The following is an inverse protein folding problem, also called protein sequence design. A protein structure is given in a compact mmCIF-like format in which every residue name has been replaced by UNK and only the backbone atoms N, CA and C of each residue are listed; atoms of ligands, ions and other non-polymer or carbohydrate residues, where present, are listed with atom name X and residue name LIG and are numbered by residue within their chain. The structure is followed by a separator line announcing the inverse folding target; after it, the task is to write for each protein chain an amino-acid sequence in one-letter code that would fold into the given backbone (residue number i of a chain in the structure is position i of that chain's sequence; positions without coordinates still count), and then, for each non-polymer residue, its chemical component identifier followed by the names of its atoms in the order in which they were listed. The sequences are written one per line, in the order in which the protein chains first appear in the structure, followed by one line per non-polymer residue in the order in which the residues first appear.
data_IF_465079200185
#
_entry.id   IF_465079200185
#
_cell.length_a   1.000
_cell.length_b   1.000
_cell.length_c   1.000
_cell.angle_alpha   90.00
_cell.angle_beta   90.00
_cell.angle_gamma   90.00
#
_symmetry.space_group_name_H-M   'P 1'
#
loop_
_entity.id
_entity.type
_entity.pdbx_description
1 polymer ?
#
# COMPACT_ATOMS: atom_id res chain seq x y z
N UNK A 1 -41.97 7.06 0.37
CA UNK A 1 -41.56 7.98 1.56
C UNK A 1 -40.19 7.85 2.17
N UNK A 2 -38.79 7.68 0.64
CA UNK A 2 -38.10 7.11 1.25
C UNK A 2 -37.10 7.38 2.64
N UNK A 3 -36.98 6.63 3.55
CA UNK A 3 -36.21 6.55 4.71
C UNK A 3 -34.77 6.58 4.46
N UNK A 4 -34.03 7.70 5.74
CA UNK A 4 -32.83 7.95 5.11
C UNK A 4 -31.79 6.86 5.81
N UNK A 5 -30.87 6.47 5.25
CA UNK A 5 -29.84 5.52 6.09
C UNK A 5 -29.58 5.95 7.43
N UNK A 6 -29.83 3.96 8.57
CA UNK A 6 -29.47 4.41 9.31
C UNK A 6 -28.39 3.47 10.18
N UNK A 7 -26.60 3.48 10.15
CA UNK A 7 -26.34 2.76 10.64
C UNK A 7 -25.96 2.56 12.40
N UNK A 8 -26.69 1.27 12.24
CA UNK A 8 -26.68 0.65 13.95
C UNK A 8 -25.55 -0.34 14.33
N UNK A 9 -25.00 -0.75 13.11
CA UNK A 9 -23.54 -1.20 13.85
C UNK A 9 -21.88 -1.75 13.01
N UNK A 10 -21.22 -1.78 13.23
CA UNK A 10 -20.29 -1.91 12.57
C UNK A 10 -18.98 -3.25 13.16
N UNK A 11 -18.61 -3.65 12.57
CA UNK A 11 -17.08 -5.01 12.53
C UNK A 11 -16.18 -5.22 12.04
N UNK A 12 -15.09 -4.79 12.53
CA UNK A 12 -14.57 -4.42 13.98
C UNK A 12 -15.09 -3.04 14.06
N UNK A 13 -15.00 -2.93 15.24
CA UNK A 13 -15.47 -1.29 16.21
C UNK A 13 -14.05 -0.85 15.75
N UNK A 14 -13.12 -1.16 16.16
CA UNK A 14 -11.74 -0.27 16.32
C UNK A 14 -10.96 -1.49 14.76
N UNK A 15 -9.67 -0.70 14.43
CA UNK A 15 -8.63 -1.19 13.47
C UNK A 15 -7.76 -0.12 12.85
N UNK A 16 -6.92 -0.61 12.41
CA UNK A 16 -5.65 0.19 11.75
C UNK A 16 -6.58 0.61 10.25
N UNK A 17 -5.92 2.04 9.18
CA UNK A 17 -5.99 2.17 8.02
C UNK A 17 -5.88 0.84 6.88
N UNK A 18 -7.19 0.64 6.16
CA UNK A 18 -7.29 -0.73 5.53
C UNK A 18 -8.06 -1.91 6.14
N UNK A 19 -8.29 -1.79 7.08
CA UNK A 19 -9.29 -2.62 7.97
C UNK A 19 -10.39 -3.09 7.37
N UNK A 20 -10.88 -4.27 6.80
CA UNK A 20 -12.17 -4.63 6.22
C UNK A 20 -12.93 -4.84 7.18
N UNK A 21 -14.02 -3.60 7.02
CA UNK A 21 -15.19 -3.49 8.44
C UNK A 21 -16.45 -3.85 7.69
N UNK A 22 -17.23 -4.29 8.22
CA UNK A 22 -18.76 -4.72 7.97
C UNK A 22 -19.90 -4.18 8.51
N UNK A 23 -20.21 -3.15 8.10
CA UNK A 23 -21.67 -2.37 7.96
C UNK A 23 -22.74 -2.41 8.21
N UNK A 24 -23.40 -2.73 9.37
CA UNK A 24 -24.57 -3.39 9.63
C UNK A 24 -25.97 -1.77 9.94
N UNK A 25 -27.17 -1.73 9.39
CA UNK A 25 -27.79 -0.93 9.26
C UNK A 25 -29.55 -0.81 8.51
N UNK A 26 -29.71 -0.05 8.52
CA UNK A 26 -31.19 -0.20 8.15
C UNK A 26 -31.44 1.21 6.71
N UNK A 27 -32.15 0.74 5.88
CA UNK A 27 -31.80 1.73 4.42
C UNK A 27 -31.45 2.07 3.76
N UNK A 28 -29.93 1.04 3.41
CA UNK A 28 -28.88 1.17 2.77
C UNK A 28 -28.63 1.28 1.43
N UNK A 29 -30.11 1.56 1.08
CA UNK A 29 -30.27 1.16 -0.61
C UNK A 29 -30.74 -0.15 -0.94
N UNK A 30 -31.39 0.16 -1.81
CA UNK A 30 -32.39 -0.77 -2.74
C UNK A 30 -31.39 -1.93 -3.56
N UNK A 31 -30.67 -0.80 -4.37
CA UNK A 31 -29.51 -1.38 -5.31
C UNK A 31 -28.04 -1.01 -5.37
N UNK A 32 -27.27 -1.43 -5.89
CA UNK A 32 -25.59 -1.37 -5.74
C UNK A 32 -25.58 0.36 -6.34
N UNK A 33 -26.27 0.41 -6.93
CA UNK A 33 -26.36 1.95 -7.69
C UNK A 33 -27.27 2.85 -7.07
N UNK A 34 -27.32 2.88 -5.56
CA UNK A 34 -28.11 3.55 -5.04
C UNK A 34 -26.87 3.75 -4.14
N UNK A 35 -25.67 3.35 -3.79
CA UNK A 35 -24.82 3.69 -2.99
C UNK A 35 -24.14 4.99 -3.05
N UNK A 36 -23.95 6.48 -2.62
CA UNK A 36 -23.85 7.19 -3.40
C UNK A 36 -22.17 7.96 -3.04
N UNK A 37 -22.49 7.54 -1.25
CA UNK A 37 -21.17 8.07 -0.38
C UNK A 37 -21.52 7.13 0.37
N UNK A 38 -19.96 6.85 1.08
CA UNK A 38 -19.61 6.38 2.49
C UNK A 38 -18.54 7.04 3.08
N UNK A 39 -18.25 7.65 4.13
CA UNK A 39 -17.52 8.04 5.01
C UNK A 39 -17.37 7.67 6.15
N UNK A 40 -15.77 7.00 6.39
CA UNK A 40 -15.91 6.64 7.95
C UNK A 40 -14.82 7.13 8.13
N UNK A 41 -14.73 7.53 9.76
CA UNK A 41 -14.02 8.48 10.32
C UNK A 41 -13.48 9.95 9.77
N UNK A 42 -14.05 10.63 8.99
CA UNK A 42 -14.34 11.86 7.97
C UNK A 42 -13.09 11.21 6.27
N UNK A 43 -12.64 9.61 6.06
CA UNK A 43 -12.40 9.52 5.17
C UNK A 43 -13.33 8.96 4.12
N UNK A 44 -13.69 9.25 3.17
CA UNK A 44 -14.12 8.69 1.53
C UNK A 44 -13.82 7.46 1.54
N UNK A 45 -14.64 6.26 1.82
CA UNK A 45 -14.29 5.37 1.76
C UNK A 45 -15.64 4.48 0.62
N UNK A 46 -15.59 5.07 -0.22
CA UNK A 46 -16.98 4.98 -1.31
C UNK A 46 -15.73 3.62 -2.27
N UNK A 47 -14.75 3.93 -2.75
CA UNK A 47 -14.20 2.77 -3.79
C UNK A 47 -14.26 1.77 -3.46
N UNK A 48 -13.76 1.32 -2.07
CA UNK A 48 -13.57 0.26 -1.35
C UNK A 48 -15.35 -0.36 -0.73
N UNK A 49 -16.25 -0.15 -0.96
CA UNK A 49 -17.70 -0.54 -1.05
C UNK A 49 -17.99 -0.76 -1.70
N UNK A 50 -18.74 -2.03 -0.66
CA UNK A 50 -19.36 -3.61 -1.61
C UNK A 50 -20.56 -3.57 -0.33
N UNK A 51 -21.61 -3.13 -1.68
CA UNK A 51 -22.94 -3.08 -0.84
C UNK A 51 -23.45 -4.69 -1.33
N UNK A 52 -24.12 -5.15 -0.29
CA UNK A 52 -24.33 -6.61 -0.11
C UNK A 52 -26.33 -6.82 -0.34
N UNK A 53 -26.47 -5.77 0.89
CA UNK A 53 -28.19 -5.70 1.00
C UNK A 53 -27.89 -4.32 1.53
N UNK A 54 -29.26 -4.20 1.86
CA UNK A 54 -30.31 -3.11 2.17
C UNK A 54 -30.08 -2.96 3.90
N UNK A 55 -29.55 -3.53 4.48
CA UNK A 55 -29.04 -3.80 5.82
C UNK A 55 -27.49 -3.96 5.62
N UNK A 56 -26.93 -4.49 5.08
CA UNK A 56 -25.63 -4.59 4.93
C UNK A 56 -24.20 -4.13 3.55
N UNK A 57 -23.39 -3.47 4.21
CA UNK A 57 -21.91 -3.06 3.36
C UNK A 57 -20.57 -3.07 4.08
N UNK A 58 -19.80 -3.66 2.73
CA UNK A 58 -18.76 -4.32 3.28
C UNK A 58 -17.93 -3.03 2.93
N UNK A 59 -16.50 -2.70 3.78
CA UNK A 59 -15.56 -1.59 3.33
C UNK A 59 -14.89 -1.80 4.16
N UNK A 60 -13.42 -1.03 3.60
CA UNK A 60 -11.91 -0.93 3.94
C UNK A 60 -11.71 0.58 4.26
N UNK A 61 -11.12 1.11 5.45
CA UNK A 61 -11.39 1.80 6.25
C UNK A 61 -10.16 2.48 5.69
N UNK A 62 -10.26 4.37 5.69
CA UNK A 62 -9.01 5.10 5.10
C UNK A 62 -8.05 5.56 6.00
N UNK A 63 -7.06 6.10 5.86
CA UNK A 63 -6.54 6.93 6.79
C UNK A 63 -6.70 8.08 7.53
N UNK A 64 -7.25 7.05 8.73
CA UNK A 64 -8.18 8.26 10.00
C UNK A 64 -7.57 7.46 11.27
N UNK A 65 -7.45 8.56 11.98
CA UNK A 65 -7.15 8.80 13.30
C UNK A 65 -8.05 9.03 14.43
N UNK A 66 -8.60 7.95 15.61
CA UNK A 66 -9.55 8.16 16.20
C UNK A 66 -10.46 8.23 16.30
N UNK A 67 -11.56 8.00 17.49
CA UNK A 67 -12.66 7.87 16.81
C UNK A 67 -14.18 8.62 16.08
N UNK A 68 -14.41 8.27 15.22
CA UNK A 68 -15.56 9.15 14.04
C UNK A 68 -16.27 8.01 13.75
N UNK A 69 -17.79 9.16 12.83
CA UNK A 69 -18.82 8.76 12.64
C UNK A 69 -18.58 7.88 11.27
N UNK A 70 -19.85 7.18 10.85
CA UNK A 70 -19.99 6.23 9.35
C UNK A 70 -21.07 6.69 9.05
N UNK A 71 -20.60 7.29 7.91
CA UNK A 71 -22.03 7.91 7.75
C UNK A 71 -22.28 7.50 5.61
N UNK A 72 -23.61 7.33 5.35
CA UNK A 72 -23.81 6.29 4.33
C UNK A 72 -24.68 7.24 3.64
N UNK A 73 -24.62 7.67 2.29
CA UNK A 73 -25.31 8.67 1.70
C UNK A 73 -25.61 7.69 0.46
N UNK A 74 -27.12 7.81 0.60
CA UNK A 74 -27.89 6.81 -0.62
C UNK A 74 -28.73 8.35 -1.92
N UNK A 75 -28.58 7.94 -2.67
CA UNK A 75 -29.72 8.69 -3.73
C UNK A 75 -30.88 8.71 -3.70
N UNK A 76 -32.02 7.67 -3.36
CA UNK A 76 -32.87 8.11 -2.41
C UNK A 76 -33.22 8.47 -1.04
N UNK A 77 -32.40 8.32 -0.22
CA UNK A 77 -32.73 8.59 1.03
C UNK A 77 -31.63 9.55 1.56
N UNK A 78 -30.58 10.23 0.81
CA UNK A 78 -30.32 11.55 1.38
C UNK A 78 -28.69 10.71 2.44
N UNK A 79 -27.81 11.52 3.09
CA UNK A 79 -26.96 11.53 4.35
C UNK A 79 -27.89 10.41 5.14
N UNK A 80 -27.10 9.33 5.75
CA UNK A 80 -27.71 8.50 6.52
C UNK A 80 -26.96 9.28 7.82
N UNK A 81 -27.67 8.47 9.47
CA UNK A 81 -27.30 8.87 10.62
C UNK A 81 -26.52 7.46 10.97
N UNK A 82 -25.45 7.55 12.06
CA UNK A 82 -24.77 6.47 12.37
C UNK A 82 -25.16 6.71 14.32
N UNK A 83 -25.36 5.99 14.79
CA UNK A 83 -25.74 5.15 16.57
C UNK A 83 -24.23 4.77 17.45
N UNK A 84 -23.17 4.11 16.32
CA UNK A 84 -22.04 3.49 16.18
C UNK A 84 -20.28 4.64 15.73
N UNK A 85 -19.91 4.86 16.13
CA UNK A 85 -18.50 5.00 15.86
C UNK A 85 -17.35 4.38 15.65
N UNK A 86 -16.81 3.90 15.07
CA UNK A 86 -15.17 3.28 14.30
C UNK A 86 -14.29 3.85 15.33
N UNK A 87 -13.32 3.25 15.92
CA UNK A 87 -12.12 3.58 16.18
C UNK A 87 -11.11 3.43 15.14
N UNK A 88 -10.12 4.09 14.72
CA UNK A 88 -9.05 4.31 13.83
C UNK A 88 -7.62 4.29 14.88
N UNK A 89 -6.83 3.83 14.61
CA UNK A 89 -5.84 4.06 15.13
C UNK A 89 -4.68 3.28 14.45
N UNK A 90 -3.50 3.73 14.25
CA UNK A 90 -2.14 3.64 13.52
C UNK A 90 -1.55 2.44 14.53
N UNK A 91 -1.38 1.20 13.61
CA UNK A 91 -0.78 -0.08 14.69
C UNK A 91 0.87 0.28 14.63
N UNK A 92 1.74 0.16 15.44
CA UNK A 92 3.19 0.25 15.06
C UNK A 92 3.27 -1.33 14.46
N UNK A 93 4.11 -1.26 13.39
CA UNK A 93 3.76 -2.65 12.08
C UNK A 93 5.38 -3.14 12.91
N UNK A 94 5.80 -4.13 13.69
CA UNK A 94 6.83 -4.88 13.43
C UNK A 94 7.34 -5.26 12.09
N UNK A 95 8.81 -5.17 11.90
CA UNK A 95 9.56 -5.34 10.62
C UNK A 95 8.95 -6.85 9.78
N UNK A 96 8.17 -7.70 10.41
CA UNK A 96 7.79 -8.73 9.33
C UNK A 96 6.28 -9.06 9.59
N UNK A 97 5.26 -7.81 9.59
CA UNK A 97 3.84 -7.71 9.88
C UNK A 97 3.53 -7.09 8.52
N UNK A 98 2.73 -7.32 7.91
CA UNK A 98 2.28 -6.67 7.03
C UNK A 98 1.91 -5.67 6.72
N UNK A 99 1.47 -4.47 6.04
CA UNK A 99 1.11 -3.13 5.87
C UNK A 99 -0.02 -3.03 5.02
N UNK A 100 -1.00 -2.67 4.83
CA UNK A 100 -2.19 -2.00 3.73
C UNK A 100 -2.10 -1.13 3.44
N UNK A 101 -0.90 0.00 4.44
CA UNK A 101 -0.78 1.46 4.30
C UNK A 101 0.64 1.71 3.92
N UNK A 102 1.55 2.48 3.43
CA UNK A 102 2.70 2.94 3.92
C UNK A 102 2.58 4.02 5.51
N UNK A 103 3.35 2.87 6.17
CA UNK A 103 3.32 3.52 7.44
C UNK A 103 4.72 4.45 7.48
N UNK A 104 4.79 5.47 8.20
CA UNK A 104 6.07 6.67 8.54
C UNK A 104 6.81 5.84 9.29
N UNK A 105 7.62 4.95 8.94
CA UNK A 105 8.48 3.67 9.43
C UNK A 105 8.91 4.66 11.03
N UNK A 106 8.68 4.36 12.09
CA UNK A 106 8.53 4.44 13.42
C UNK A 106 10.10 4.76 13.32
N UNK A 107 11.10 5.86 13.72
CA UNK A 107 12.12 6.20 13.02
C UNK A 107 12.87 4.77 13.43
N UNK A 108 13.72 3.76 12.71
CA UNK A 108 14.04 2.70 13.54
C UNK A 108 14.76 2.97 14.20
N UNK A 109 14.79 2.88 15.46
CA UNK A 109 15.21 3.09 16.45
C UNK A 109 17.01 3.17 16.76
N UNK A 110 17.11 4.83 15.92
CA UNK A 110 19.05 4.44 16.24
C UNK A 110 18.94 4.28 17.60
N UNK A 111 19.21 3.31 17.91
CA UNK A 111 20.01 2.56 18.67
C UNK A 111 21.10 1.68 18.26
N UNK A 112 22.09 3.10 18.01
CA UNK A 112 23.40 3.39 18.24
C UNK A 112 23.27 2.98 19.58
N UNK A 113 24.29 2.29 20.24
CA UNK A 113 24.74 1.65 21.57
C UNK A 113 23.34 1.34 22.68
N UNK A 114 24.04 0.04 21.92
CA UNK A 114 23.64 -1.32 23.12
C UNK A 114 24.30 -2.29 22.66
N UNK A 115 24.36 -3.23 23.35
CA UNK A 115 25.16 -4.73 22.86
C UNK A 115 25.19 -5.14 21.77
N UNK A 116 25.25 -5.57 20.70
CA UNK A 116 24.82 -6.29 19.72
C UNK A 116 25.02 -7.81 19.93
N UNK A 117 24.36 -8.24 20.48
CA UNK A 117 23.69 -9.81 21.00
C UNK A 117 23.50 -10.49 19.51
N UNK A 118 24.60 -11.31 19.02
CA UNK A 118 23.85 -11.67 17.36
C UNK A 118 22.85 -12.59 17.73
N UNK A 119 21.95 -12.36 18.84
CA UNK A 119 20.67 -13.57 18.24
C UNK A 119 19.42 -12.20 18.56
N UNK A 120 18.15 -11.88 17.79
CA UNK A 120 17.79 -11.01 17.74
C UNK A 120 16.89 -11.66 19.39
N UNK A 121 17.17 -11.74 20.56
CA UNK A 121 16.05 -11.82 21.91
C UNK A 121 15.40 -11.02 21.74
N UNK A 122 13.92 -11.56 22.10
CA UNK A 122 12.62 -10.62 21.26
C UNK A 122 12.45 -9.35 21.54
N UNK A 123 11.66 -9.09 21.58
CA UNK A 123 10.91 -7.18 21.53
C UNK A 123 10.09 -7.04 22.85
N UNK A 124 10.66 -7.90 23.72
CA UNK A 124 10.34 -7.69 24.95
C UNK A 124 11.43 -6.64 25.29
N UNK A 125 10.73 -5.48 25.24
CA UNK A 125 11.51 -4.02 25.90
C UNK A 125 11.68 -4.58 27.64
N UNK A 126 12.16 -4.69 27.90
CA UNK A 126 12.55 -5.18 29.67
C UNK A 126 11.93 -3.79 30.45
N UNK A 127 11.16 -4.11 31.27
CA UNK A 127 10.39 -3.00 32.23
C UNK A 127 11.40 -1.90 32.82
N UNK A 128 11.29 -0.62 32.70
CA UNK A 128 12.64 0.52 32.99
C UNK A 128 12.25 0.30 34.69
N UNK A 129 11.21 -0.50 35.31
CA UNK A 129 11.72 -0.01 36.51
C UNK A 129 11.92 -1.19 37.33
N UNK A 130 12.48 -2.21 36.33
CA UNK A 130 13.07 -3.52 36.89
C UNK A 130 11.87 -4.68 38.01
N UNK A 131 10.69 -4.14 37.80
CA UNK A 131 9.67 -4.96 38.82
C UNK A 131 9.15 -6.04 37.85
N UNK A 132 8.58 -7.43 38.65
CA UNK A 132 8.28 -8.36 38.01
C UNK A 132 6.87 -7.81 38.17
N UNK A 133 5.85 -8.27 36.43
CA UNK A 133 4.74 -7.72 36.15
C UNK A 133 3.77 -9.14 36.14
N UNK A 134 4.87 -10.34 37.00
CA UNK A 134 3.66 -11.11 36.55
C UNK A 134 2.92 -11.92 37.62
N UNK A 135 2.50 -10.89 38.42
CA UNK A 135 0.64 -10.92 39.34
C UNK A 135 -0.08 -10.00 38.60
N UNK A 136 0.22 -8.88 37.30
CA UNK A 136 -0.89 -8.57 36.77
C UNK A 136 -1.06 -8.59 35.69
N UNK A 137 -2.47 -9.68 35.60
CA UNK A 137 -2.77 -10.18 34.68
C UNK A 137 -4.44 -9.20 33.98
N UNK A 138 -4.53 -7.94 35.27
CA UNK A 138 -6.01 -7.18 35.09
C UNK A 138 -5.65 -6.38 33.82
N UNK A 139 -6.26 -6.56 32.86
CA UNK A 139 -6.88 -5.09 32.05
C UNK A 139 -6.94 -3.78 32.88
N UNK A 140 -7.07 -3.19 32.86
CA UNK A 140 -6.96 -1.32 33.27
C UNK A 140 -8.26 -1.43 32.96
N UNK A 141 -9.45 -1.02 33.33
CA UNK A 141 -10.84 -1.67 33.24
C UNK A 141 -11.75 -0.39 32.42
N UNK A 142 -10.76 1.13 32.59
CA UNK A 142 -11.07 2.07 32.17
C UNK A 142 -9.95 2.20 30.46
N UNK A 143 -10.97 2.84 29.51
CA UNK A 143 -10.29 3.52 28.27
C UNK A 143 -9.20 4.25 28.66
N UNK A 144 -7.99 4.07 28.98
CA UNK A 144 -7.08 4.79 29.07
C UNK A 144 -6.64 6.46 28.05
N UNK A 145 -7.58 5.96 26.46
CA UNK A 145 -7.56 6.69 25.96
C UNK A 145 -8.46 8.21 25.98
N UNK A 146 -9.83 7.58 26.77
CA UNK A 146 -10.26 8.39 27.55
C UNK A 146 -9.60 9.86 28.15
N UNK A 147 -8.73 9.38 29.02
CA UNK A 147 -8.22 10.13 30.01
C UNK A 147 -7.05 10.59 29.13
N UNK A 148 -5.97 9.81 28.08
CA UNK A 148 -4.79 10.51 27.81
C UNK A 148 -5.28 10.37 26.19
N UNK A 149 -6.07 11.22 25.38
CA UNK A 149 -6.24 11.17 24.08
C UNK A 149 -5.16 11.05 22.96
N UNK A 150 -3.97 11.53 23.30
CA UNK A 150 -2.83 11.93 22.58
C UNK A 150 -1.84 10.55 22.98
N UNK A 151 -1.92 10.55 24.37
CA UNK A 151 -0.95 9.79 25.12
C UNK A 151 -0.30 8.22 25.18
N UNK A 152 0.72 7.81 24.99
CA UNK A 152 1.05 6.61 24.91
C UNK A 152 1.65 5.95 25.76
N UNK A 153 1.53 4.99 26.15
CA UNK A 153 2.51 3.82 26.66
C UNK A 153 3.90 3.49 26.48
N UNK A 154 3.75 3.48 25.00
CA UNK A 154 5.11 2.88 24.76
C UNK A 154 6.32 4.02 24.86
N UNK A 155 7.56 3.37 25.38
CA UNK A 155 8.30 3.95 25.55
C UNK A 155 9.33 4.45 24.31
N UNK A 156 8.86 3.97 22.85
CA UNK A 156 9.64 4.03 22.20
C UNK A 156 8.77 5.20 21.13
N UNK A 157 7.52 5.76 21.54
CA UNK A 157 7.11 6.89 20.89
C UNK A 157 6.94 8.02 21.56
N UNK A 158 7.15 9.25 20.71
CA UNK A 158 7.24 10.72 21.36
C UNK A 158 6.07 10.98 22.18
N UNK A 159 5.09 10.71 21.97
CA UNK A 159 3.71 11.07 22.52
C UNK A 159 3.89 10.33 24.11
N UNK A 160 4.79 9.34 24.85
CA UNK A 160 4.80 8.69 25.77
C UNK A 160 4.45 9.46 27.30
N UNK A 161 3.23 9.06 27.81
CA UNK A 161 3.30 9.51 28.97
C UNK A 161 3.48 8.44 29.83
N UNK A 162 4.50 9.01 31.28
CA UNK A 162 4.53 8.04 32.15
C UNK A 162 3.05 7.42 33.06
N UNK A 163 2.36 8.57 33.05
CA UNK A 163 1.19 8.40 34.01
C UNK A 163 0.58 7.04 33.14
N UNK A 164 0.44 7.00 31.80
CA UNK A 164 -0.08 6.12 31.02
C UNK A 164 0.94 4.72 31.13
N UNK A 165 1.55 4.43 30.99
CA UNK A 165 2.50 3.71 31.62
C UNK A 165 2.16 2.46 32.98
N UNK A 166 2.41 3.47 33.95
CA UNK A 166 2.39 3.46 34.56
C UNK A 166 0.50 2.41 35.43
N UNK A 167 -0.22 3.04 34.74
CA UNK A 167 -1.82 2.56 34.79
C UNK A 167 -1.74 1.05 33.58
N UNK A 168 -1.10 1.18 32.55
CA UNK A 168 -0.95 0.00 31.87
C UNK A 168 -0.06 -1.30 32.58
N UNK A 169 1.07 -0.84 33.22
CA UNK A 169 2.09 -2.01 33.73
C UNK A 169 2.11 -2.34 34.72
N UNK A 170 1.80 -1.58 35.82
CA UNK A 170 1.89 -1.23 36.98
C UNK A 170 0.27 -0.68 38.39
N UNK A 171 -0.45 -0.98 37.74
CA UNK A 171 -1.84 -0.40 38.01
C UNK A 171 -1.97 -1.03 39.58
N UNK A 172 -1.50 -2.25 39.72
CA UNK A 172 -1.65 -3.31 40.98
C UNK A 172 -0.48 -3.19 41.80
N UNK A 173 0.56 -2.75 41.47
CA UNK A 173 2.06 -2.42 42.01
C UNK A 173 2.23 -1.40 43.40
N UNK A 174 2.19 -2.17 44.53
CA UNK A 174 2.34 -0.89 45.79
C UNK A 174 3.32 0.18 45.65
N UNK A 175 2.97 1.19 46.14
CA UNK A 175 3.40 2.49 45.93
C UNK A 175 5.25 2.20 46.85
N UNK A 176 5.19 1.81 47.98
CA UNK A 176 6.89 1.37 47.97
C UNK A 176 7.32 0.38 46.95
N UNK A 177 7.11 -0.26 45.79
CA UNK A 177 7.31 -1.17 45.28
C UNK A 177 7.94 -0.37 44.21
N UNK A 178 7.11 0.03 43.93
CA UNK A 178 7.20 2.08 42.46
C UNK A 178 8.50 2.87 43.13
N UNK A 179 8.59 3.14 44.09
CA UNK A 179 9.53 3.61 45.22
C UNK A 179 11.04 3.25 44.77
N UNK A 180 10.65 1.25 45.28
CA UNK A 180 12.35 0.97 44.54
C UNK A 180 12.55 0.87 43.19
N UNK A 181 11.57 0.92 42.39
CA UNK A 181 11.71 1.08 41.16
C UNK A 181 12.12 2.15 40.52
N UNK A 182 11.61 3.91 41.23
CA UNK A 182 12.72 4.60 41.10
C UNK A 182 13.73 4.88 41.26
N UNK A 183 14.29 4.29 42.00
CA UNK A 183 15.58 4.13 42.69
C UNK A 183 16.56 2.62 41.70
N UNK A 184 16.17 2.12 41.36
CA UNK A 184 16.56 0.93 40.35
C UNK A 184 16.52 1.80 39.26
N UNK A 185 15.67 2.29 38.44
CA UNK A 185 15.53 3.04 37.43
C UNK A 185 16.72 4.64 37.29
N UNK A 186 17.02 5.23 38.62
CA UNK A 186 18.09 5.98 38.30
C UNK A 186 19.61 5.78 38.48
N UNK A 187 19.63 4.68 39.04
CA UNK A 187 20.67 3.35 39.02
C UNK A 187 21.27 3.39 37.56
N UNK A 188 20.02 2.43 37.06
CA UNK A 188 20.33 2.53 35.32
C UNK A 188 20.62 3.51 35.04
N UNK A 189 19.66 4.66 34.63
CA UNK A 189 19.96 6.34 33.73
C UNK A 189 21.44 6.65 34.42
N UNK A 190 21.77 7.00 35.52
CA UNK A 190 23.47 6.79 35.85
C UNK A 190 24.49 5.83 35.36
N UNK A 191 24.21 5.05 35.60
CA UNK A 191 24.88 3.91 34.63
C UNK A 191 25.54 4.15 33.24
N UNK A 192 24.42 4.38 32.66
CA UNK A 192 24.07 4.41 31.02
C UNK A 192 24.83 5.75 30.74
N UNK A 193 24.74 6.58 31.27
CA UNK A 193 25.55 7.92 30.99
C UNK A 193 27.26 7.64 31.17
N UNK A 194 27.66 6.88 32.29
CA UNK A 194 28.79 6.50 32.41
C UNK A 194 29.36 5.44 31.11
N UNK A 195 28.72 4.55 31.31
CA UNK A 195 28.56 3.57 30.18
C UNK A 195 29.07 4.42 28.51
N UNK A 196 28.03 5.19 28.25
CA UNK A 196 28.17 5.78 26.76
C UNK A 196 29.23 6.30 26.94
N UNK A 197 29.99 7.37 28.00
CA UNK A 197 31.33 7.95 27.61
C UNK A 197 32.66 6.71 28.22
N UNK A 198 32.62 5.84 28.78
CA UNK A 198 33.53 4.44 28.37
C UNK A 198 33.30 4.25 26.81
N UNK A 199 31.74 3.64 26.35
CA UNK A 199 32.26 3.45 24.71
C UNK A 199 32.97 5.12 24.22
N UNK A 200 32.36 5.73 23.88
CA UNK A 200 32.98 6.56 23.66
C UNK A 200 34.46 6.98 23.29
N UNK A 201 35.15 6.43 24.66
CA UNK A 201 36.19 6.67 24.99
C UNK A 201 36.94 5.49 24.59
N UNK A 202 36.48 4.53 24.21
CA UNK A 202 37.10 3.16 23.66
C UNK A 202 36.92 2.71 22.35
N UNK A 203 36.16 4.34 21.76
CA UNK A 203 35.69 3.71 20.20
C UNK A 203 36.36 5.23 19.59
N UNK A 204 36.67 6.33 19.98
CA UNK A 204 37.45 7.28 19.91
C UNK A 204 37.52 7.57 18.19
N UNK A 205 38.88 6.56 18.49
CA UNK A 205 39.08 6.27 17.25
C UNK A 205 38.20 6.15 15.79
N UNK A 206 37.66 5.27 16.09
CA UNK A 206 36.59 4.75 14.68
C UNK A 206 35.52 5.83 14.73
N UNK A 207 35.06 6.76 15.90
CA UNK A 207 34.08 7.55 15.29
C UNK A 207 34.83 9.06 14.48
N UNK A 208 36.11 9.12 15.15
CA UNK A 208 36.91 10.22 14.12
C UNK A 208 37.23 9.91 12.91
N UNK A 209 36.73 8.73 13.05
CA UNK A 209 37.44 7.84 11.18
C UNK A 209 36.44 8.02 10.56
N UNK A 210 35.02 7.62 11.31
CA UNK A 210 34.08 7.84 10.90
C UNK A 210 33.30 9.45 10.61
N UNK A 211 33.24 10.36 11.01
CA UNK A 211 33.16 11.89 11.01
C UNK A 211 34.13 12.03 9.90
N UNK A 212 35.48 11.83 9.44
CA UNK A 212 36.46 12.01 8.65
C UNK A 212 36.01 11.46 7.01
N UNK A 213 35.23 10.21 7.16
CA UNK A 213 34.37 9.99 5.77
C UNK A 213 33.43 10.30 5.96
N UNK A 214 32.85 10.89 6.99
CA UNK A 214 31.31 11.64 6.40
C UNK A 214 31.92 13.33 6.02
N UNK A 215 32.90 14.07 6.21
CA UNK A 215 33.48 15.04 6.03
C UNK A 215 33.80 15.24 4.51
N UNK A 216 34.51 13.68 4.09
CA UNK A 216 35.08 13.68 2.84
C UNK A 216 34.09 13.22 1.82
N UNK A 217 32.92 12.62 2.20
CA UNK A 217 31.22 12.40 1.31
C UNK A 217 31.22 13.89 0.96
N UNK A 218 30.76 14.74 1.96
CA UNK A 218 30.55 15.91 2.05
C UNK A 218 30.70 17.12 1.03
N UNK A 219 32.47 16.84 1.46
CA UNK A 219 33.10 17.82 0.26
C UNK A 219 32.91 17.18 -1.24
N UNK A 220 33.15 15.98 -1.25
CA UNK A 220 32.39 15.40 -2.97
C UNK A 220 31.25 15.57 -3.30
N UNK A 221 30.24 15.51 -2.88
CA UNK A 221 28.89 15.86 -3.15
C UNK A 221 28.87 17.38 -3.01
N UNK A 222 29.54 18.26 -2.43
CA UNK A 222 29.59 19.62 -2.65
C UNK A 222 30.14 19.71 -3.92
N UNK A 223 31.46 18.79 -4.27
CA UNK A 223 32.15 19.40 -5.71
C UNK A 223 31.45 18.48 -6.71
N UNK A 224 30.70 17.67 -6.37
CA UNK A 224 29.61 16.87 -8.04
C UNK A 224 28.48 18.29 -7.81
N UNK A 225 28.03 18.37 -6.98
CA UNK A 225 27.10 19.49 -7.34
C UNK A 225 27.19 20.84 -7.56
N UNK A 226 28.57 21.39 -7.68
CA UNK A 226 29.20 22.39 -8.39
C UNK A 226 29.53 22.57 -9.61
N UNK A 227 30.28 21.03 -10.33
CA UNK A 227 30.07 20.21 -11.14
C UNK A 227 28.97 20.06 -12.51
N UNK A 228 27.63 19.41 -11.75
CA UNK A 228 26.87 19.00 -12.34
C UNK A 228 25.07 19.45 -11.71
N UNK A 229 25.67 20.53 -11.28
CA UNK A 229 24.45 21.20 -10.63
C UNK A 229 23.70 19.93 -9.47
N UNK A 230 22.49 20.90 -9.25
CA UNK A 230 21.61 20.31 -7.84
C UNK A 230 21.23 19.28 -8.36
N UNK A 231 21.16 18.58 -9.72
CA UNK A 231 19.96 17.32 -10.11
C UNK A 231 20.83 16.42 -10.95
N UNK A 232 21.85 16.10 -10.36
CA UNK A 232 22.94 14.74 -11.69
C UNK A 232 21.88 13.96 -12.46
N UNK A 233 20.91 13.25 -12.22
CA UNK A 233 19.92 12.57 -11.95
C UNK A 233 19.11 13.12 -13.09
N UNK A 234 19.10 14.57 -13.30
CA UNK A 234 17.81 14.78 -14.40
C UNK A 234 18.41 14.75 -15.62
N UNK A 235 19.61 15.24 -16.14
CA UNK A 235 20.62 14.70 -17.21
C UNK A 235 20.76 13.38 -17.69
N UNK A 236 20.84 12.61 -16.82
CA UNK A 236 20.24 11.01 -16.62
C UNK A 236 18.71 10.85 -17.81
N UNK A 237 18.09 11.11 -16.68
CA UNK A 237 16.54 10.63 -17.60
C UNK A 237 16.55 11.58 -18.92
N UNK A 238 16.67 12.88 -18.98
CA UNK A 238 16.40 13.66 -20.63
C UNK A 238 17.32 12.81 -21.41
N UNK A 239 18.46 12.55 -21.13
CA UNK A 239 19.48 11.24 -22.26
C UNK A 239 18.63 10.12 -22.45
N UNK A 240 18.09 9.32 -21.33
CA UNK A 240 17.56 8.01 -21.68
C UNK A 240 16.42 8.11 -22.31
N UNK A 241 15.52 9.75 -21.91
CA UNK A 241 14.31 9.55 -22.72
C UNK A 241 14.74 10.11 -24.37
N UNK A 242 15.64 10.73 -24.24
CA UNK A 242 16.21 11.16 -26.23
C UNK A 242 16.67 9.80 -26.47
N UNK A 243 17.31 8.77 -26.28
CA UNK A 243 17.53 7.21 -26.90
C UNK A 243 16.10 6.48 -27.11
N UNK A 244 15.49 6.26 -26.05
CA UNK A 244 14.32 6.03 -26.27
C UNK A 244 13.32 6.49 -27.40
N UNK A 245 13.52 7.67 -27.52
CA UNK A 245 12.52 8.53 -28.64
C UNK A 245 13.19 8.52 -30.03
N UNK A 246 15.02 8.19 -29.76
CA UNK A 246 15.52 7.91 -31.06
C UNK A 246 15.13 6.43 -31.30
N UNK A 247 15.40 5.54 -30.97
CA UNK A 247 14.80 3.97 -30.83
C UNK A 247 13.33 3.78 -31.53
N UNK A 248 12.21 4.91 -31.02
CA UNK A 248 10.86 4.78 -31.58
C UNK A 248 10.65 5.53 -33.34
N UNK A 249 11.57 5.94 -33.45
CA UNK A 249 11.75 6.81 -34.55
C UNK A 249 12.62 5.74 -35.35
N UNK A 250 13.35 5.16 -35.15
CA UNK A 250 14.08 4.28 -35.90
C UNK A 250 13.27 3.19 -36.29
N UNK A 251 12.36 2.34 -35.45
CA UNK A 251 11.68 1.04 -35.22
C UNK A 251 10.05 1.54 -36.06
N UNK A 252 9.46 2.75 -36.20
CA UNK A 252 8.44 2.94 -36.36
C UNK A 252 8.70 2.49 -38.10
N UNK A 253 9.78 3.34 -38.73
CA UNK A 253 9.89 3.00 -40.39
C UNK A 253 9.98 1.34 -40.64
N UNK A 254 10.83 0.72 -39.89
CA UNK A 254 10.99 -0.89 -40.15
C UNK A 254 10.05 -1.51 -39.68
N UNK A 255 8.78 -1.24 -38.77
CA UNK A 255 7.40 -1.72 -38.62
C UNK A 255 6.80 -1.33 -39.57
N UNK A 256 6.31 -0.52 -40.23
CA UNK A 256 5.59 -0.03 -41.23
C UNK A 256 5.64 -1.26 -42.40
N UNK A 257 7.30 -1.24 -42.55
CA UNK A 257 7.77 -1.78 -43.78
C UNK A 257 7.46 -3.44 -43.75
N UNK A 258 7.62 -4.15 -42.38
CA UNK A 258 7.18 -5.33 -41.97
C UNK A 258 5.45 -5.59 -42.24
N UNK A 259 4.70 -4.41 -41.55
CA UNK A 259 3.59 -4.61 -41.52
C UNK A 259 3.25 -4.94 -43.55
N UNK A 260 3.86 -3.90 -44.28
CA UNK A 260 3.62 -3.87 -45.43
C UNK A 260 4.22 -5.43 -46.17
N UNK A 261 5.51 -5.76 -45.97
CA UNK A 261 5.63 -7.22 -46.27
C UNK A 261 4.68 -8.43 -46.18
N UNK A 262 4.41 -8.15 -44.81
CA UNK A 262 3.32 -8.91 -44.47
C UNK A 262 1.84 -9.17 -44.64
N UNK A 263 1.36 -7.90 -45.18
CA UNK A 263 0.03 -7.52 -46.09
C UNK A 263 0.62 -8.14 -47.24
N UNK A 264 1.56 -7.84 -48.21
CA UNK A 264 1.68 -8.87 -49.17
C UNK A 264 1.65 -10.03 -49.24
N UNK A 265 2.64 -10.93 -47.95
CA UNK A 265 2.77 -12.27 -48.01
C UNK A 265 1.11 -12.56 -47.70
N UNK A 266 0.61 -12.02 -47.40
CA UNK A 266 -1.17 -12.65 -47.00
C UNK A 266 -1.94 -12.26 -48.02
N UNK A 267 -1.86 -11.04 -48.86
CA UNK A 267 -2.49 -11.67 -50.23
C UNK A 267 -1.88 -12.54 -51.09
N UNK A 268 -0.51 -12.68 -51.32
CA UNK A 268 0.25 -13.26 -51.87
C UNK A 268 -0.65 -15.06 -51.90
N UNK A 269 -0.43 -15.29 -50.30
CA UNK A 269 -0.79 -16.66 -49.73
C UNK A 269 -2.44 -16.44 -50.07
N UNK A 270 -3.71 -15.97 -49.69
CA UNK A 270 -4.79 -16.20 -50.17
C UNK A 270 -4.92 -16.49 -51.58
N UNK A 271 -4.36 -15.91 -52.75
CA UNK A 271 -3.86 -15.65 -54.13
C UNK A 271 -3.73 -17.07 -54.65
N UNK A 272 -2.70 -17.51 -54.22
CA UNK A 272 -2.06 -18.83 -54.13
C UNK A 272 -2.62 -20.25 -53.95
N UNK A 273 -3.40 -19.71 -52.52
CA UNK A 273 -4.49 -20.77 -52.07
C UNK A 273 -5.97 -20.94 -52.83
N UNK A 274 -6.75 -19.44 -53.48
CA UNK A 274 -7.94 -19.99 -53.92
C UNK A 274 -7.19 -19.64 -55.44
N UNK A 275 -6.29 -19.60 -56.07
CA UNK A 275 -6.22 -19.20 -57.71
C UNK A 275 -7.30 -19.78 -58.58
N UNK A 276 -7.59 -20.98 -58.26
CA UNK A 276 -8.42 -21.35 -59.19
C UNK A 276 -9.89 -20.10 -59.00
N UNK A 277 -10.14 -19.96 -58.56
CA UNK A 277 -11.40 -18.96 -58.04
C UNK A 277 -10.90 -17.68 -58.71
N UNK A 278 -9.69 -17.21 -58.35
CA UNK A 278 -9.47 -15.75 -59.03
C UNK A 278 -9.18 -16.10 -60.93
N UNK A 279 -9.12 -17.35 -61.06
CA UNK A 279 -8.90 -18.00 -62.84
C UNK A 279 -9.98 -17.96 -63.02
N UNK A 280 -11.18 -18.51 -62.32
CA UNK A 280 -12.57 -19.12 -63.09
C UNK A 280 -12.84 -18.32 -64.03
N UNK A 281 -13.42 -16.96 -64.37
CA UNK A 281 -14.00 -16.16 -65.01
C UNK A 281 -13.05 -16.33 -66.33
N UNK A 282 -12.15 -16.53 -66.19
CA UNK A 282 -11.24 -16.01 -67.53
C UNK A 282 -11.61 -17.70 -68.25
N UNK A 283 -11.12 -18.81 -67.18
CA UNK A 283 -11.14 -19.73 -68.02
C UNK A 283 -12.70 -20.55 -68.91
N UNK A 284 -13.46 -19.92 -67.80
CA UNK A 284 -15.25 -20.30 -68.10
C UNK A 284 -15.34 -19.34 -69.41
N UNK A 285 -15.22 -17.92 -69.33
CA UNK A 285 -15.04 -17.41 -70.80
C UNK A 285 -14.47 -17.64 -72.26
N UNK A 286 -13.18 -18.10 -71.80
CA UNK A 286 -12.75 -19.07 -72.93
C UNK A 286 -13.43 -20.31 -73.26
N UNK A 287 -13.58 -21.12 -72.68
CA UNK A 287 -14.58 -22.50 -72.79
C UNK A 287 -15.94 -22.25 -73.40
N UNK A 288 -16.50 -21.23 -72.99
CA UNK A 288 -17.38 -20.70 -73.66
C UNK A 288 -17.81 -20.37 -75.02
N UNK A 289 -16.34 -19.29 -75.25
CA UNK A 289 -16.58 -19.09 -76.91
C UNK A 289 -15.82 -20.21 -77.55
N UNK A 290 -15.04 -21.66 -76.82
CA UNK A 290 -14.85 -23.15 -78.03
C UNK A 290 -16.19 -23.70 -78.05
N UNK A 291 -17.35 -23.23 -76.86
CA UNK A 291 -18.64 -23.92 -77.52
C UNK A 291 -18.38 -25.14 -76.59
N UNK A 292 -17.05 -25.34 -75.44
CA UNK A 292 -16.95 -26.42 -74.82
C UNK A 292 -17.70 -26.31 -72.92
N UNK A 293 -19.45 -26.01 -73.09
CA UNK A 293 -19.62 -26.07 -72.02
C UNK A 293 -20.23 -27.06 -70.93
N UNK A 294 -19.55 -28.33 -71.16
CA UNK A 294 -19.45 -29.64 -70.42
C UNK A 294 -18.34 -28.74 -69.17
N UNK A 295 -16.97 -28.10 -69.25
CA UNK A 295 -15.69 -28.41 -69.02
C UNK A 295 -16.64 -26.37 -68.18
N UNK A 296 -17.49 -25.98 -68.45
CA UNK A 296 -18.21 -25.16 -67.75
C UNK A 296 -18.69 -25.51 -66.38
N UNK A 297 -19.44 -26.43 -66.89
CA UNK A 297 -20.44 -26.91 -65.36
C UNK A 297 -19.60 -27.84 -64.55
N UNK A 298 -18.41 -28.19 -64.77
CA UNK A 298 -17.47 -29.04 -64.17
C UNK A 298 -16.91 -28.42 -63.51
N UNK A 299 -16.43 -27.02 -64.18
CA UNK A 299 -15.31 -25.78 -63.27
C UNK A 299 -16.49 -25.40 -61.93
N UNK A 300 -17.69 -24.66 -62.66
CA UNK A 300 -18.70 -24.15 -61.45
C UNK A 300 -19.45 -25.28 -60.34
N UNK A 301 -19.36 -26.46 -60.50
CA UNK A 301 -20.05 -27.82 -60.02
C UNK A 301 -18.52 -27.96 -59.08
N UNK A 302 -17.09 -27.72 -59.23
CA UNK A 302 -16.08 -27.69 -58.44
C UNK A 302 -16.17 -26.60 -57.26
N UNK A 303 -16.25 -25.41 -57.73
CA UNK A 303 -16.20 -24.02 -57.39
C UNK A 303 -17.51 -24.55 -55.88
N UNK A 304 -18.76 -25.05 -56.15
CA UNK A 304 -19.38 -25.23 -55.29
C UNK A 304 -19.37 -26.26 -54.29
N UNK A 305 -18.66 -27.35 -54.92
CA UNK A 305 -18.21 -28.01 -53.63
C UNK A 305 -17.12 -27.70 -53.06
N UNK A 306 -16.01 -26.53 -53.28
CA UNK A 306 -14.97 -26.06 -52.04
C UNK A 306 -15.75 -25.56 -51.29
N UNK A 307 -16.60 -24.54 -51.17
CA UNK A 307 -17.07 -23.36 -50.58
C UNK A 307 -18.98 -23.82 -50.45
#
# INVERSE_FOLDING_TARGET
MVKSPAVTGISPKEGPPGTRVTIRGEFLGNKTTDLIGLTICGCDCLLSAEWKSDKKIIARTGAAKGKGDIIVTTRGGGTGSCTVQFRAYYETIGPMKESAVWIEESPMQSLAWGRRSLAPTGYTQEDPLGLSNEGNEKKFPEDLRDLFPDGSGDLSQENFTPGWFLLENHHATSFEDLKAGLSYLRRRVESQKEGQLSFLKSNAGSVIDQLDTLMTLRDRITQDNKVHGKEPVRQLDVTIRGSIDASHELFKDVLVRKEKADATRAALSAMSRHKFLFCLPNTVEKAALKNEFDIVVNDYARVKNLF
#
